data_IF_962431030005
#
_entry.id   IF_962431030005
#
_cell.length_a   1.000
_cell.length_b   1.000
_cell.length_c   1.000
_cell.angle_alpha   90.00
_cell.angle_beta   90.00
_cell.angle_gamma   90.00
#
_symmetry.space_group_name_H-M   'P 1'
#
loop_
_entity.id
_entity.type
_entity.pdbx_description
1 polymer ?
#
# COMPACT_ATOMS: atom_id res chain seq x y z
N UNK A 1 -15.92 4.90 0.81
CA UNK A 1 -15.75 3.95 -0.36
C UNK A 1 -14.16 4.51 -0.42
N UNK A 2 -13.60 5.64 -0.92
CA UNK A 2 -12.21 6.04 -1.15
C UNK A 2 -10.92 5.57 -0.15
N UNK A 3 -11.24 5.44 1.26
CA UNK A 3 -10.27 5.21 2.25
C UNK A 3 -10.11 3.71 2.57
N UNK A 4 -10.88 3.28 2.48
CA UNK A 4 -10.46 1.67 2.13
C UNK A 4 -9.17 1.02 1.63
N UNK A 5 -9.21 1.02 -0.14
CA UNK A 5 -8.13 1.12 -0.80
C UNK A 5 -7.16 2.09 -0.61
N UNK A 6 -7.19 2.97 -0.14
CA UNK A 6 -5.83 3.89 -0.27
C UNK A 6 -4.90 3.57 1.53
N UNK A 7 -5.63 3.06 2.38
CA UNK A 7 -5.24 2.57 3.73
C UNK A 7 -4.79 1.18 3.07
N UNK A 8 -5.21 0.40 2.55
CA UNK A 8 -5.31 -1.50 2.23
C UNK A 8 -3.89 -1.67 1.25
N UNK A 9 -3.39 -0.12 0.57
CA UNK A 9 -2.48 0.39 0.15
C UNK A 9 -1.79 0.56 0.85
N UNK A 10 -1.49 1.62 1.29
CA UNK A 10 -0.49 2.20 2.38
C UNK A 10 -0.10 0.90 3.90
N UNK A 11 -1.15 0.69 4.73
CA UNK A 11 -0.16 -0.21 5.87
C UNK A 11 -0.38 -1.67 4.63
N UNK A 12 -0.85 -2.44 4.05
CA UNK A 12 -0.77 -3.85 3.04
C UNK A 12 0.82 -3.45 2.01
N UNK A 13 1.55 -2.60 2.05
CA UNK A 13 2.57 -1.77 0.76
C UNK A 13 2.05 -2.57 -0.54
N UNK A 14 1.07 -2.77 -0.55
CA UNK A 14 0.72 -3.04 -2.14
C UNK A 14 0.43 -2.10 -3.26
N UNK A 15 0.85 -2.46 -4.53
CA UNK A 15 0.26 -1.55 -5.72
C UNK A 15 -1.37 -1.86 -5.64
N UNK A 16 -1.76 -0.75 -5.77
CA UNK A 16 -3.49 -1.16 -6.49
C UNK A 16 -3.66 -2.20 -7.13
N UNK A 17 -2.57 -2.04 -8.76
CA UNK A 17 -2.76 -3.26 -9.22
C UNK A 17 -3.12 -4.49 -8.88
N UNK A 18 -2.50 -4.77 -7.83
CA UNK A 18 -2.79 -6.11 -6.98
C UNK A 18 -3.26 -6.76 -6.21
N UNK A 19 -4.67 -5.87 -6.34
CA UNK A 19 -5.93 -5.79 -5.61
C UNK A 19 -7.22 -5.61 -6.41
N UNK A 20 -6.92 -5.11 -7.20
CA UNK A 20 -7.84 -4.41 -8.35
C UNK A 20 -7.62 -5.33 -9.74
N UNK A 21 -7.61 -6.56 -10.00
CA UNK A 21 -7.27 -6.72 -11.10
C UNK A 21 -8.73 -8.14 -11.30
N UNK A 22 -9.52 -8.02 -12.53
CA UNK A 22 -10.33 -8.97 -13.06
C UNK A 22 -9.77 -9.98 -13.51
N UNK A 23 -10.51 -11.05 -13.43
CA UNK A 23 -10.37 -12.41 -13.54
C UNK A 23 -9.38 -12.92 -14.82
N UNK A 24 -10.15 -11.64 -15.86
CA UNK A 24 -9.09 -12.26 -17.44
C UNK A 24 -7.72 -11.76 -17.07
N UNK A 25 -6.90 -10.74 -16.24
CA UNK A 25 -5.58 -10.72 -16.49
C UNK A 25 -4.40 -10.48 -15.30
N UNK A 26 -4.78 -11.89 -14.54
CA UNK A 26 -4.36 -11.78 -13.15
C UNK A 26 -2.66 -12.19 -13.80
N UNK A 27 -1.93 -11.26 -14.15
CA UNK A 27 -0.40 -11.29 -14.40
C UNK A 27 -0.14 -10.51 -12.49
N UNK A 28 -0.24 -11.22 -11.91
CA UNK A 28 0.09 -11.15 -10.55
C UNK A 28 1.97 -11.21 -10.72
N UNK A 29 3.18 -10.41 -11.06
CA UNK A 29 4.56 -10.48 -11.66
C UNK A 29 4.90 -11.18 -10.64
N UNK A 30 4.49 -12.05 -9.81
CA UNK A 30 5.27 -12.92 -8.89
C UNK A 30 4.71 -14.43 -8.88
N UNK A 31 3.07 -14.00 -9.14
CA UNK A 31 2.30 -15.59 -8.86
C UNK A 31 2.51 -16.22 -10.73
N UNK A 32 3.30 -16.17 -11.11
CA UNK A 32 3.49 -17.10 -12.19
C UNK A 32 2.21 -18.48 -11.92
N UNK A 33 2.28 -19.45 -10.98
CA UNK A 33 1.62 -20.50 -10.77
C UNK A 33 0.44 -20.54 -10.58
N UNK A 34 -0.32 -19.28 -10.27
CA UNK A 34 -1.69 -18.95 -9.61
C UNK A 34 -2.24 -19.40 -8.57
N UNK A 35 -1.53 -19.60 -7.31
CA UNK A 35 -1.35 -20.34 -6.00
C UNK A 35 -1.98 -19.17 -5.06
N UNK A 36 -2.56 -18.28 -5.57
CA UNK A 36 -2.87 -17.11 -4.69
C UNK A 36 -2.02 -16.87 -3.56
N UNK A 37 -1.79 -15.37 -3.09
CA UNK A 37 -1.04 -15.17 -2.05
C UNK A 37 -1.79 -14.72 -0.60
N UNK A 38 -2.05 -15.30 0.17
CA UNK A 38 -2.17 -14.97 1.82
C UNK A 38 -1.65 -13.90 1.69
N UNK A 39 -2.50 -12.78 2.41
CA UNK A 39 -1.84 -11.64 3.05
C UNK A 39 -2.52 -11.41 4.70
N UNK A 40 -1.42 -11.08 5.18
CA UNK A 40 -1.69 -10.57 6.81
C UNK A 40 -1.70 -9.45 7.18
N UNK A 41 -3.10 -8.50 7.51
CA UNK A 41 -3.48 -7.48 7.59
C UNK A 41 -3.38 -7.11 9.27
N UNK A 42 -2.42 -6.41 10.15
CA UNK A 42 -2.28 -6.33 11.22
C UNK A 42 -3.13 -5.22 11.74
N UNK A 43 -4.28 -5.21 12.74
CA UNK A 43 -5.17 -4.11 12.97
C UNK A 43 -4.23 -3.15 13.61
N UNK A 44 -4.11 -1.69 13.37
CA UNK A 44 -3.58 -0.79 13.85
C UNK A 44 -3.72 -0.09 15.19
N UNK A 45 -5.63 -0.25 15.60
CA UNK A 45 -5.35 -0.22 16.63
C UNK A 45 -6.10 1.84 16.65
N UNK A 46 -5.59 2.37 15.75
CA UNK A 46 -5.65 4.26 15.77
C UNK A 46 -6.42 4.20 14.48
N UNK A 47 -7.00 5.77 14.92
CA UNK A 47 -7.93 6.07 14.37
C UNK A 47 -8.35 6.00 12.10
N UNK A 48 -6.84 5.38 12.20
CA UNK A 48 -6.78 5.29 10.61
C UNK A 48 -6.26 3.75 10.31
N UNK A 49 -7.22 2.94 10.49
CA UNK A 49 -6.89 1.69 10.64
C UNK A 49 -7.32 0.59 9.27
N UNK A 50 -6.85 0.02 8.42
CA UNK A 50 -6.95 -0.58 7.58
C UNK A 50 -8.01 -1.63 7.47
N UNK A 51 -7.90 -2.51 9.02
CA UNK A 51 -8.68 -3.19 9.01
C UNK A 51 -10.25 -2.99 9.12
N UNK A 52 -10.43 -1.88 9.86
CA UNK A 52 -11.82 -1.21 10.15
C UNK A 52 -12.16 -0.77 8.94
N UNK A 53 -10.92 -0.15 8.01
CA UNK A 53 -11.90 0.48 6.78
C UNK A 53 -12.36 -0.98 5.71
N UNK A 54 -11.50 -1.75 5.82
CA UNK A 54 -12.17 -2.67 5.05
C UNK A 54 -13.26 -3.83 5.48
N UNK A 55 -13.27 -3.74 6.45
CA UNK A 55 -14.33 -3.97 7.72
C UNK A 55 -16.19 -3.85 7.15
N UNK A 56 -15.75 -1.95 7.11
CA UNK A 56 -16.41 -1.11 7.41
C UNK A 56 -17.34 -0.92 5.53
N UNK A 57 -15.99 -1.02 4.72
CA UNK A 57 -16.40 -1.75 3.06
C UNK A 57 -17.38 -2.68 2.92
N UNK A 58 -16.61 -3.81 3.58
CA UNK A 58 -17.51 -5.08 3.15
C UNK A 58 -18.99 -5.10 3.94
N UNK A 59 -19.72 -4.42 4.34
CA UNK A 59 -20.35 -4.46 5.16
C UNK A 59 -21.12 -3.20 3.65
N UNK A 60 -20.74 -2.33 3.18
CA UNK A 60 -21.24 -2.25 1.78
C UNK A 60 -21.06 -2.55 0.49
N UNK A 61 -20.67 -3.31 0.40
CA UNK A 61 -20.16 -4.00 -0.90
C UNK A 61 -21.02 -5.24 -0.77
N UNK A 62 -21.36 -5.69 -0.28
CA UNK A 62 -21.96 -7.18 0.69
C UNK A 62 -21.24 -8.49 -0.05
N UNK A 63 -21.69 -9.86 -0.01
CA UNK A 63 -21.06 -10.77 -0.24
C UNK A 63 -21.39 -10.87 -1.90
N UNK A 64 -21.04 -10.32 -2.86
CA UNK A 64 -21.67 -10.82 -4.27
C UNK A 64 -19.82 -11.22 -4.56
N UNK A 65 -20.26 -12.50 -5.88
CA UNK A 65 -18.69 -12.91 -5.84
C UNK A 65 -17.87 -11.75 -7.02
N UNK A 66 -16.82 -11.43 -7.30
CA UNK A 66 -15.93 -10.40 -8.14
C UNK A 66 -14.64 -10.12 -7.19
N UNK A 67 -13.97 -8.68 -7.61
CA UNK A 67 -13.12 -8.40 -6.78
C UNK A 67 -13.33 -7.69 -5.64
N UNK A 68 -12.12 -7.43 -4.72
CA UNK A 68 -12.40 -7.43 -3.79
C UNK A 68 -12.81 -6.00 -3.30
N UNK A 69 -12.60 -4.92 -4.27
CA UNK A 69 -12.85 -3.53 -4.45
C UNK A 69 -13.61 -2.95 -5.55
N UNK A 70 -14.54 -2.29 -5.81
CA UNK A 70 -15.65 -2.96 -6.72
C UNK A 70 -16.28 -1.11 -6.64
N UNK A 71 -16.40 -0.22 -7.82
CA UNK A 71 -16.90 0.91 -7.91
C UNK A 71 -18.51 0.52 -7.91
N UNK A 72 -19.56 1.99 -7.62
CA UNK A 72 -20.71 1.86 -7.03
C UNK A 72 -21.42 1.53 -8.60
N UNK A 73 -21.09 1.03 -9.18
CA UNK A 73 -21.93 0.40 -10.54
C UNK A 73 -21.46 -1.00 -10.39
N UNK A 74 -20.63 -1.79 -9.55
CA UNK A 74 -20.11 -2.96 -9.82
C UNK A 74 -18.75 -3.38 -10.70
N UNK A 75 -18.70 -2.42 -11.38
CA UNK A 75 -17.27 -2.69 -12.20
C UNK A 75 -15.84 -2.35 -11.39
N UNK A 76 -15.31 -3.50 -11.44
CA UNK A 76 -13.76 -3.21 -10.78
C UNK A 76 -13.16 -2.12 -10.53
N UNK A 77 -12.69 -1.79 -9.53
CA UNK A 77 -11.65 -0.53 -8.85
C UNK A 77 -10.23 -0.93 -9.77
N UNK A 78 -10.01 0.18 -10.57
CA UNK A 78 -9.13 0.13 -11.05
C UNK A 78 -7.77 0.98 -10.98
N UNK A 79 -6.48 0.98 -10.93
CA UNK A 79 -5.14 1.85 -11.02
C UNK A 79 -5.42 2.90 -11.49
N UNK A 80 -6.48 3.35 -12.20
CA UNK A 80 -6.38 4.53 -13.05
C UNK A 80 -7.28 5.35 -12.33
N UNK A 81 -8.46 4.75 -12.01
CA UNK A 81 -9.56 5.38 -10.99
C UNK A 81 -8.42 5.97 -9.78
N UNK A 82 -7.73 5.25 -8.80
CA UNK A 82 -7.46 5.22 -7.74
C UNK A 82 -6.32 6.66 -8.29
N UNK A 83 -5.38 6.44 -8.85
CA UNK A 83 -4.25 7.44 -9.39
C UNK A 83 -5.47 8.98 -9.36
N UNK A 84 -6.58 8.67 -9.98
CA UNK A 84 -7.02 9.73 -10.62
C UNK A 84 -7.90 10.25 -9.18
N UNK A 85 -8.55 9.82 -8.09
CA UNK A 85 -9.03 10.23 -7.27
C UNK A 85 -7.75 10.51 -6.29
N UNK A 86 -6.93 10.37 -6.10
CA UNK A 86 -5.59 10.48 -5.54
C UNK A 86 -5.51 11.76 -5.80
N UNK A 87 -5.12 12.11 -7.61
CA UNK A 87 -4.42 13.22 -7.78
C UNK A 87 -5.71 14.85 -7.93
N UNK A 88 -7.03 14.18 -7.70
CA UNK A 88 -8.07 15.74 -7.54
C UNK A 88 -8.10 15.65 -5.98
N UNK A 89 -7.89 14.53 -4.93
CA UNK A 89 -8.00 15.00 -3.64
C UNK A 89 -6.86 15.86 -2.91
N UNK A 90 -5.60 15.38 -3.62
CA UNK A 90 -4.12 15.99 -2.88
C UNK A 90 -4.10 17.56 -4.00
N UNK A 91 -4.94 17.91 -4.93
CA UNK A 91 -4.91 18.91 -5.97
C UNK A 91 -6.08 20.02 -5.11
N UNK A 92 -7.35 19.36 -4.73
CA UNK A 92 -8.35 20.36 -3.53
C UNK A 92 -7.46 20.69 -2.05
N UNK A 93 -6.23 20.26 -2.06
CA UNK A 93 -5.68 20.25 -0.40
C UNK A 93 -4.58 20.78 -0.97
N UNK A 94 -4.41 21.34 -2.21
CA UNK A 94 -3.33 22.47 -2.26
C UNK A 94 -1.62 21.81 -2.47
N UNK A 95 -1.84 19.93 -2.72
CA UNK A 95 -0.30 19.42 -2.51
C UNK A 95 -0.22 19.71 -4.00
N UNK A 96 1.24 20.13 -4.24
CA UNK A 96 1.38 20.08 -5.40
C UNK A 96 2.85 18.62 -5.60
N UNK A 97 2.16 18.33 -6.84
CA UNK A 97 3.54 17.07 -7.11
C UNK A 97 2.99 15.80 -7.86
N UNK A 98 3.67 14.60 -8.38
CA UNK A 98 3.09 13.88 -8.99
C UNK A 98 2.88 12.64 -8.26
N UNK A 99 1.73 13.12 -7.30
CA UNK A 99 1.52 11.37 -6.59
C UNK A 99 0.94 10.02 -6.92
N UNK A 100 0.96 8.67 -6.92
CA UNK A 100 0.35 7.79 -7.54
C UNK A 100 0.38 6.59 -6.28
N UNK A 101 -0.34 5.17 -6.79
CA UNK A 101 -0.64 4.57 -5.73
C UNK A 101 1.18 3.87 -5.70
N UNK A 102 1.73 3.86 -6.61
CA UNK A 102 3.49 3.91 -6.01
C UNK A 102 3.85 4.53 -4.82
N UNK A 103 3.50 5.73 -4.58
CA UNK A 103 4.13 6.66 -3.73
C UNK A 103 3.57 6.12 -2.81
N UNK A 104 2.32 5.58 -2.15
CA UNK A 104 1.94 4.98 -0.97
C UNK A 104 3.11 4.02 -0.63
N UNK A 105 3.30 2.66 -1.53
CA UNK A 105 4.51 1.99 -1.50
C UNK A 105 5.60 2.34 -0.78
N UNK A 106 6.19 4.01 -1.52
CA UNK A 106 7.35 4.14 -0.96
C UNK A 106 6.98 4.63 0.45
N UNK A 107 6.34 5.58 0.73
CA UNK A 107 5.85 6.40 1.94
C UNK A 107 5.81 5.42 3.01
N UNK A 108 4.83 4.08 2.74
CA UNK A 108 5.03 2.92 4.03
C UNK A 108 6.38 2.37 3.89
N UNK A 109 7.27 1.98 3.16
CA UNK A 109 8.90 2.04 3.17
C UNK A 109 9.50 2.77 4.36
N UNK A 110 9.30 3.99 3.81
CA UNK A 110 9.97 4.85 4.37
C UNK A 110 9.82 5.21 5.69
N UNK A 111 8.03 4.91 6.60
CA UNK A 111 7.87 4.92 7.48
C UNK A 111 8.11 3.75 8.36
N UNK A 112 8.26 2.98 7.89
CA UNK A 112 8.76 1.81 8.73
C UNK A 112 9.94 1.62 8.87
N UNK A 113 10.84 2.22 7.79
CA UNK A 113 11.77 2.36 8.44
C UNK A 113 12.24 3.30 9.27
N UNK A 114 11.84 4.70 9.30
CA UNK A 114 11.47 5.73 10.36
C UNK A 114 11.52 5.19 11.57
N UNK A 115 10.40 3.90 12.32
CA UNK A 115 9.93 3.28 12.97
C UNK A 115 10.81 2.30 13.85
N UNK A 116 12.34 2.31 12.93
CA UNK A 116 12.95 1.53 13.59
C UNK A 116 12.71 -0.11 12.80
N UNK A 117 12.02 -1.01 11.89
CA UNK A 117 11.57 -1.38 11.44
C UNK A 117 12.78 -2.54 10.43
N UNK A 118 12.96 -4.21 11.14
CA UNK A 118 14.19 -3.95 10.36
C UNK A 118 14.35 -4.06 8.95
N UNK A 119 14.96 -4.09 8.15
CA UNK A 119 15.05 -3.83 6.78
C UNK A 119 14.53 -5.63 6.08
N UNK A 120 15.11 -6.34 6.76
CA UNK A 120 13.99 -7.87 6.07
C UNK A 120 12.64 -8.14 6.22
N UNK A 121 12.57 -7.62 7.53
CA UNK A 121 10.89 -7.04 7.89
C UNK A 121 10.10 -6.26 6.54
N UNK A 122 10.42 -5.43 6.35
CA UNK A 122 10.33 -3.88 5.29
C UNK A 122 10.63 -5.12 3.93
N UNK A 123 11.10 -5.68 3.61
CA UNK A 123 11.59 -6.25 2.28
C UNK A 123 10.63 -7.17 2.00
N UNK A 124 9.85 -8.34 3.59
CA UNK A 124 9.42 -9.46 3.27
C UNK A 124 7.58 -8.90 2.93
N UNK A 125 7.57 -7.87 3.86
CA UNK A 125 6.24 -7.22 4.35
C UNK A 125 5.56 -6.40 2.80
N UNK A 126 6.69 -5.63 2.30
CA UNK A 126 6.40 -5.29 0.81
C UNK A 126 6.53 -6.05 -0.13
N UNK A 127 7.08 -7.43 -0.13
CA UNK A 127 6.87 -8.50 -0.92
C UNK A 127 8.66 -8.29 -2.27
N UNK A 128 9.23 -7.54 -1.80
CA UNK A 128 10.66 -7.14 -2.54
C UNK A 128 11.46 -8.28 -2.60
N UNK A 129 11.34 -8.72 -3.91
CA UNK A 129 12.43 -9.52 -4.60
C UNK A 129 13.79 -9.29 -4.25
N UNK A 130 14.14 -8.19 -4.64
CA UNK A 130 15.48 -7.24 -5.17
C UNK A 130 15.40 -6.50 -3.50
N UNK A 131 16.81 -5.71 -3.86
CA UNK A 131 17.21 -4.76 -3.07
C UNK A 131 16.71 -3.17 -3.18
N UNK A 132 15.56 -3.07 -4.32
CA UNK A 132 15.04 -1.98 -5.12
C UNK A 132 14.79 -1.32 -3.88
N UNK A 133 13.86 -1.55 -2.70
CA UNK A 133 13.28 -0.93 -1.63
C UNK A 133 14.66 -0.12 -0.95
N UNK A 134 15.47 -0.36 -0.73
CA UNK A 134 16.75 0.89 -0.27
C UNK A 134 16.55 2.34 -0.97
N UNK A 135 16.52 2.20 -2.23
CA UNK A 135 16.34 2.97 -2.96
C UNK A 135 15.01 4.72 -1.76
N UNK A 136 13.88 3.67 -1.69
CA UNK A 136 12.65 4.38 -0.66
C UNK A 136 13.52 4.93 0.43
N UNK A 137 14.03 4.45 1.21
CA UNK A 137 14.73 4.50 2.50
C UNK A 137 15.62 5.65 2.42
N UNK A 138 15.29 6.97 2.84
CA UNK A 138 16.73 7.50 3.04
C UNK A 138 16.75 7.90 4.74
N UNK A 139 17.91 7.39 4.90
CA UNK A 139 18.45 8.03 6.29
C UNK A 139 18.75 8.93 6.21
N UNK A 140 18.15 10.10 7.57
CA UNK A 140 18.28 11.67 7.52
C UNK A 140 19.93 11.51 8.17
N UNK A 141 20.16 12.59 7.82
CA UNK A 141 22.14 13.25 7.97
C UNK A 141 22.00 12.79 9.36
N UNK A 142 21.27 13.63 10.45
CA UNK A 142 21.07 13.23 12.07
C UNK A 142 21.41 11.70 12.27
N UNK A 143 20.76 10.69 11.89
CA UNK A 143 20.72 9.35 12.10
C UNK A 143 22.72 8.45 12.16
N UNK A 144 22.98 9.39 10.69
CA UNK A 144 23.89 8.93 10.24
C UNK A 144 25.38 9.47 11.32
N UNK A 145 24.84 11.10 11.91
CA UNK A 145 26.17 11.32 12.48
C UNK A 145 25.98 10.95 13.86
N UNK A 146 24.60 10.30 14.26
CA UNK A 146 24.66 9.66 15.78
C UNK A 146 25.18 7.85 16.00
N UNK A 147 25.57 7.65 14.62
CA UNK A 147 26.29 6.05 14.66
C UNK A 147 27.83 6.26 15.61
N UNK A 148 28.50 7.34 15.32
CA UNK A 148 30.07 7.54 15.94
C UNK A 148 29.94 7.55 17.66
N UNK A 149 28.96 8.01 17.63
CA UNK A 149 28.00 7.48 19.46
C UNK A 149 27.65 6.50 20.13
N UNK A 150 27.52 5.49 18.97
CA UNK A 150 26.94 3.99 19.32
C UNK A 150 28.00 3.07 19.40
N UNK A 151 28.92 3.66 18.56
CA UNK A 151 30.71 2.57 18.24
C UNK A 151 31.58 3.03 19.01
N UNK A 152 31.54 4.12 19.97
CA UNK A 152 32.40 4.52 20.99
C UNK A 152 32.21 3.34 22.56
#
# INVERSE_FOLDING_TARGET
MFWAPCSFAFFGFRRVCEFTCSPLHQDVKTDQFRRGVSLSIGASGIRICAVSAVRRYLQVRGDAPGPLFVLSDGSPLTPVVVNCWLSAMLSNLGIRGTYSSHSFRIGAATKAASAGIPYHLIKTFGRWSSNAYLRYIRTPSPVLTSIAAVLA
#
